data_IF_631776793177
#
_entry.id   IF_631776793177
#
_cell.length_a   1.000
_cell.length_b   1.000
_cell.length_c   1.000
_cell.angle_alpha   90.00
_cell.angle_beta   90.00
_cell.angle_gamma   90.00
#
_symmetry.space_group_name_H-M   'P 1'
#
loop_
_entity.id
_entity.type
_entity.pdbx_description
1 polymer ?
#
# COMPACT_ATOMS: atom_id res chain seq x y z
N UNK A 1 -15.62 12.14 -21.77
CA UNK A 1 -16.10 13.39 -20.99
C UNK A 1 -15.37 13.63 -19.81
N UNK A 2 -14.90 14.97 -19.75
CA UNK A 2 -13.53 15.42 -19.28
C UNK A 2 -14.50 15.87 -17.90
N UNK A 3 -14.10 14.86 -16.53
CA UNK A 3 -14.32 16.34 -15.17
C UNK A 3 -13.09 16.86 -14.95
N UNK A 4 -13.58 17.91 -15.33
CA UNK A 4 -12.46 19.23 -14.88
C UNK A 4 -13.57 20.51 -13.69
N UNK A 5 -13.52 20.22 -12.81
CA UNK A 5 -13.59 21.27 -11.83
C UNK A 5 -12.30 22.36 -11.73
N UNK A 6 -12.21 23.65 -11.19
CA UNK A 6 -11.43 24.20 -10.91
C UNK A 6 -11.23 24.40 -9.44
N UNK A 7 -10.02 24.39 -9.36
CA UNK A 7 -9.56 24.50 -8.16
C UNK A 7 -9.54 25.94 -7.45
N UNK A 8 -10.77 25.87 -6.17
CA UNK A 8 -9.85 27.82 -5.56
C UNK A 8 -9.44 27.21 -4.02
N UNK A 9 -8.10 28.88 -4.14
CA UNK A 9 -7.16 28.50 -3.08
C UNK A 9 -7.93 28.88 -1.86
N UNK A 10 -7.20 28.99 -0.33
CA UNK A 10 -8.17 28.91 0.41
C UNK A 10 -7.14 30.16 0.96
N UNK A 11 -7.54 31.06 1.79
CA UNK A 11 -7.05 32.56 2.54
C UNK A 11 -6.51 32.11 3.72
N UNK A 12 -5.40 32.61 3.99
CA UNK A 12 -4.67 33.23 4.97
C UNK A 12 -5.20 33.38 6.26
N UNK A 13 -4.99 32.30 7.03
CA UNK A 13 -5.20 33.18 8.78
C UNK A 13 -4.24 34.18 9.74
N UNK A 14 -4.63 35.07 9.70
CA UNK A 14 -3.32 36.40 10.26
C UNK A 14 -3.31 35.94 12.03
N UNK A 15 -2.00 36.21 12.71
CA UNK A 15 -2.11 36.29 13.99
C UNK A 15 -3.04 37.23 14.85
N UNK A 16 -3.59 36.68 15.77
CA UNK A 16 -3.54 38.03 16.68
C UNK A 16 -3.87 37.15 18.48
N UNK A 17 -2.86 37.34 19.13
CA UNK A 17 -2.91 38.11 20.47
C UNK A 17 -3.70 37.37 21.57
N UNK A 18 -2.97 37.21 22.67
CA UNK A 18 -2.96 37.08 24.29
C UNK A 18 -4.46 37.68 24.61
N UNK A 19 -4.35 36.23 25.90
CA UNK A 19 -4.99 36.76 27.26
C UNK A 19 -4.18 36.03 28.36
N UNK A 20 -4.02 36.73 29.45
CA UNK A 20 -3.39 36.51 30.41
C UNK A 20 -4.93 36.35 31.10
N UNK A 21 -4.92 35.29 31.87
CA UNK A 21 -5.59 35.06 33.42
C UNK A 21 -4.71 34.46 34.30
N UNK A 22 -4.52 34.73 35.82
CA UNK A 22 -4.61 34.35 36.76
C UNK A 22 -5.46 33.59 37.28
N UNK A 23 -5.56 32.31 37.86
CA UNK A 23 -6.30 31.74 39.20
C UNK A 23 -5.66 30.91 40.01
N UNK A 24 -5.16 30.90 41.25
CA UNK A 24 -4.90 30.27 42.55
C UNK A 24 -5.29 28.73 42.58
N UNK A 25 -4.30 27.85 42.76
CA UNK A 25 -4.27 26.99 43.88
C UNK A 25 -4.93 26.22 44.69
N UNK A 26 -4.67 25.09 44.43
CA UNK A 26 -5.75 24.11 45.27
C UNK A 26 -4.48 22.27 45.13
N UNK A 27 -4.40 22.49 46.69
CA UNK A 27 -3.53 21.79 47.26
C UNK A 27 -4.18 20.36 47.33
N UNK A 28 -4.12 19.34 46.24
CA UNK A 28 -4.41 17.74 46.71
C UNK A 28 -3.72 16.77 45.73
N UNK A 29 -2.51 16.54 47.01
CA UNK A 29 -1.70 15.11 46.54
C UNK A 29 -2.33 13.34 45.82
N UNK A 30 -2.02 13.69 44.94
CA UNK A 30 -3.03 12.45 44.43
C UNK A 30 -1.37 11.61 43.67
N UNK A 31 -1.14 10.54 44.51
CA UNK A 31 -0.08 9.79 43.97
C UNK A 31 -0.06 9.17 42.76
N UNK A 32 0.23 9.97 41.87
CA UNK A 32 0.31 9.49 40.47
C UNK A 32 1.55 8.25 40.62
N UNK A 33 1.10 7.18 40.36
CA UNK A 33 1.79 5.91 39.41
C UNK A 33 2.39 6.55 38.19
N UNK A 34 3.43 6.19 38.14
CA UNK A 34 4.82 6.39 37.28
C UNK A 34 4.80 5.85 36.08
N UNK A 35 4.24 6.52 34.80
CA UNK A 35 3.65 5.58 33.59
C UNK A 35 4.86 4.57 33.52
N UNK A 36 4.48 3.11 33.18
CA UNK A 36 5.55 2.03 32.51
C UNK A 36 5.97 2.84 31.51
N UNK A 37 7.60 3.21 31.32
CA UNK A 37 8.12 2.98 30.24
C UNK A 37 7.89 2.30 29.08
N UNK A 38 7.48 2.48 28.41
CA UNK A 38 7.87 1.42 26.94
C UNK A 38 6.27 0.63 26.25
N UNK A 39 5.36 1.15 25.84
CA UNK A 39 4.55 1.06 25.25
C UNK A 39 4.68 1.93 23.92
N UNK A 40 4.93 1.88 22.36
CA UNK A 40 4.66 2.82 21.47
C UNK A 40 3.03 3.15 21.80
N UNK A 41 3.01 4.60 21.73
CA UNK A 41 1.91 4.89 21.45
C UNK A 41 1.69 5.06 20.43
N UNK A 42 0.62 3.88 19.76
CA UNK A 42 0.18 4.16 18.38
C UNK A 42 -1.28 4.88 18.80
N UNK A 43 -1.43 5.97 17.84
CA UNK A 43 -2.61 6.95 17.75
C UNK A 43 -4.19 6.19 17.94
N UNK A 44 -4.18 5.84 18.63
CA UNK A 44 -5.22 5.08 19.07
C UNK A 44 -6.64 5.67 18.50
N UNK A 45 -6.83 7.20 18.03
CA UNK A 45 -7.65 7.80 18.14
C UNK A 45 -7.92 8.47 16.54
N UNK A 46 -7.08 8.29 15.63
CA UNK A 46 -7.73 8.44 14.64
C UNK A 46 -8.61 7.83 13.70
N UNK A 47 -9.71 8.01 13.20
CA UNK A 47 -10.58 7.42 12.73
C UNK A 47 -9.85 7.09 10.89
N UNK A 48 -10.41 5.86 10.35
CA UNK A 48 -9.91 5.70 9.98
C UNK A 48 -9.84 6.68 8.39
N UNK A 49 -8.74 6.68 7.09
CA UNK A 49 -8.77 6.94 6.60
C UNK A 49 -9.80 6.28 5.38
N UNK A 50 -10.63 6.90 4.61
CA UNK A 50 -11.31 6.51 3.69
C UNK A 50 -11.14 7.17 2.44
N UNK A 51 -10.06 6.67 1.44
CA UNK A 51 -10.08 6.98 0.14
C UNK A 51 -11.64 7.51 -0.77
N UNK A 52 -11.09 8.37 -0.98
CA UNK A 52 -12.45 8.86 -2.54
C UNK A 52 -11.47 8.45 -3.99
N UNK A 53 -13.12 8.61 -4.97
CA UNK A 53 -12.18 8.57 -6.19
C UNK A 53 -11.24 10.11 -6.90
N UNK A 54 -10.27 9.24 -7.13
CA UNK A 54 -9.44 9.74 -7.80
C UNK A 54 -8.37 10.53 -7.18
N UNK A 55 -8.40 9.83 -5.69
CA UNK A 55 -7.42 10.59 -4.29
C UNK A 55 -6.02 9.40 -4.90
N UNK A 56 -5.04 9.86 -4.32
CA UNK A 56 -3.41 9.06 -4.79
C UNK A 56 -2.72 9.60 -2.88
N UNK A 57 -3.25 8.59 -1.95
CA UNK A 57 -2.67 8.67 -0.50
C UNK A 57 -1.40 7.87 -0.45
N UNK A 58 -0.63 8.36 0.52
CA UNK A 58 1.09 7.68 0.92
C UNK A 58 2.03 8.79 1.03
N UNK A 59 3.03 8.35 0.87
CA UNK A 59 4.34 8.53 0.91
C UNK A 59 5.80 8.11 1.07
N UNK A 60 6.19 8.71 2.10
CA UNK A 60 7.73 8.41 2.41
C UNK A 60 7.69 8.53 3.85
N UNK A 61 6.85 9.29 4.75
CA UNK A 61 6.90 9.53 6.14
C UNK A 61 6.54 8.91 7.31
N UNK A 62 7.26 8.90 8.45
CA UNK A 62 6.49 8.61 9.50
C UNK A 62 4.66 8.01 9.11
N UNK A 63 3.81 6.70 9.49
CA UNK A 63 2.86 6.34 9.51
C UNK A 63 2.62 5.55 10.20
N UNK A 64 1.18 5.06 10.64
CA UNK A 64 0.60 4.02 11.50
C UNK A 64 -0.95 4.52 11.25
N UNK A 65 -1.54 4.06 10.62
CA UNK A 65 -3.17 4.02 10.00
C UNK A 65 -3.86 2.90 9.23
N UNK A 66 -5.17 3.01 9.80
CA UNK A 66 -6.13 2.39 8.97
C UNK A 66 -6.38 2.86 7.71
N UNK A 67 -6.45 2.57 6.26
CA UNK A 67 -7.12 3.32 5.15
C UNK A 67 -8.79 2.15 4.59
N UNK A 68 -9.51 2.87 4.61
CA UNK A 68 -10.99 2.13 3.97
C UNK A 68 -10.76 2.30 2.73
N UNK A 69 -10.27 1.14 1.54
CA UNK A 69 -10.67 1.53 -0.05
C UNK A 69 -12.04 0.86 -0.02
N UNK A 70 -12.70 1.00 -1.37
CA UNK A 70 -14.29 0.27 -1.63
C UNK A 70 -14.32 -0.94 -1.49
N UNK A 71 -13.45 -1.79 -1.76
CA UNK A 71 -13.50 -3.22 -1.35
C UNK A 71 -12.40 -4.20 -0.53
N UNK A 72 -11.30 -2.86 -0.30
CA UNK A 72 -10.34 -3.57 0.11
C UNK A 72 -10.53 -2.47 2.08
N UNK A 73 -10.10 -3.37 2.64
CA UNK A 73 -9.65 -3.00 3.98
C UNK A 73 -8.04 -2.83 4.10
N UNK A 74 -7.00 -1.49 4.56
CA UNK A 74 -5.44 -1.77 4.49
C UNK A 74 -4.96 -0.82 5.84
N UNK A 75 -3.87 -1.47 6.33
CA UNK A 75 -3.66 -1.12 7.38
C UNK A 75 -2.41 -0.77 6.74
N UNK A 76 -1.63 0.20 7.09
CA UNK A 76 -0.37 0.49 6.91
C UNK A 76 0.62 0.88 8.36
N UNK A 77 1.85 0.64 8.17
CA UNK A 77 3.27 1.32 9.70
C UNK A 77 4.41 1.15 8.55
N UNK A 78 4.49 2.86 8.35
CA UNK A 78 6.14 2.84 7.57
C UNK A 78 6.92 3.81 8.34
N UNK A 79 8.02 3.25 8.83
CA UNK A 79 8.89 3.93 10.29
C UNK A 79 9.93 4.19 9.34
N UNK A 80 9.96 5.40 9.16
CA UNK A 80 11.52 5.86 8.32
C UNK A 80 12.08 5.57 9.64
N UNK A 81 13.82 5.16 9.63
CA UNK A 81 15.07 5.49 10.53
C UNK A 81 15.20 6.84 10.52
N UNK A 82 14.94 7.79 10.03
CA UNK A 82 15.22 9.40 10.15
C UNK A 82 14.18 9.91 10.20
N UNK A 83 13.58 10.20 11.63
CA UNK A 83 12.38 11.30 12.01
C UNK A 83 12.33 12.87 11.35
N UNK A 84 11.24 13.18 10.45
CA UNK A 84 11.58 13.99 9.88
C UNK A 84 11.53 14.19 8.50
N UNK A 85 12.40 13.29 8.29
CA UNK A 85 12.83 13.98 6.51
C UNK A 85 12.71 12.48 5.59
N UNK A 86 11.92 11.57 5.94
CA UNK A 86 11.29 10.51 5.10
C UNK A 86 12.53 9.56 4.73
N UNK A 87 11.81 8.70 4.88
CA UNK A 87 13.04 7.45 4.43
C UNK A 87 12.78 6.99 2.80
N UNK A 88 13.82 6.17 2.37
CA UNK A 88 13.79 4.82 1.35
C UNK A 88 12.48 4.81 0.90
N UNK A 89 11.86 3.89 1.88
CA UNK A 89 10.60 3.35 1.64
C UNK A 89 9.06 3.99 1.21
N UNK A 90 8.24 4.31 0.04
CA UNK A 90 7.40 4.68 -0.56
C UNK A 90 6.20 3.65 -0.69
N UNK A 91 5.25 3.83 0.19
CA UNK A 91 3.69 3.37 0.02
C UNK A 91 2.97 4.32 -0.60
N UNK A 92 1.84 3.95 -1.92
CA UNK A 92 0.57 4.33 -2.05
C UNK A 92 -0.34 3.66 -2.51
N UNK A 93 -1.56 4.68 -2.33
CA UNK A 93 -2.99 3.78 -2.41
C UNK A 93 -3.59 4.96 -3.79
N UNK A 94 -4.54 4.02 -4.28
CA UNK A 94 -5.59 5.11 -5.07
C UNK A 94 -6.60 4.66 -5.52
N UNK A 95 -7.62 4.99 -5.36
CA UNK A 95 -9.04 4.49 -5.92
C UNK A 95 -9.70 5.30 -7.15
N UNK A 96 -9.70 4.37 -7.98
CA UNK A 96 -10.40 4.82 -9.65
C UNK A 96 -11.34 4.08 -9.77
N UNK A 97 -11.60 4.55 -11.18
CA UNK A 97 -12.75 4.08 -11.94
C UNK A 97 -14.17 3.20 -11.55
N UNK A 98 -14.56 4.64 -11.32
CA UNK A 98 -15.75 4.61 -10.08
C UNK A 98 -16.16 3.91 -8.96
N UNK A 99 -14.76 3.75 -8.77
CA UNK A 99 -14.84 2.55 -7.36
C UNK A 99 -14.43 1.40 -7.65
N UNK A 100 -13.95 1.19 -8.88
CA UNK A 100 -13.89 -0.20 -9.00
C UNK A 100 -12.41 -0.49 -9.24
N UNK A 101 -11.44 0.02 -9.13
CA UNK A 101 -9.98 -0.31 -9.08
C UNK A 101 -9.53 0.37 -7.73
N UNK A 102 -8.99 -0.46 -7.23
CA UNK A 102 -8.02 0.47 -5.64
C UNK A 102 -6.82 -0.10 -6.20
N UNK A 103 -5.64 0.92 -6.37
CA UNK A 103 -4.04 0.19 -6.61
C UNK A 103 -3.14 0.67 -5.51
N UNK A 104 -2.13 -0.21 -5.14
CA UNK A 104 -1.47 -0.20 -4.28
C UNK A 104 -0.23 -0.53 -4.82
N UNK A 105 0.75 0.49 -4.62
CA UNK A 105 2.24 0.40 -4.89
C UNK A 105 3.10 0.44 -3.21
N UNK A 106 3.92 -0.34 -3.12
CA UNK A 106 4.65 -0.21 -2.35
C UNK A 106 6.56 -0.38 -3.48
N UNK A 107 7.13 0.38 -2.44
CA UNK A 107 8.74 0.60 -3.52
C UNK A 107 10.00 0.93 -2.14
N UNK A 108 10.89 0.30 -2.40
CA UNK A 108 12.05 0.86 -1.24
C UNK A 108 13.49 1.32 -2.55
N UNK A 109 13.83 2.48 -2.39
CA UNK A 109 14.82 3.23 -2.88
C UNK A 109 15.85 3.33 -2.36
N UNK A 110 16.71 2.59 -2.61
CA UNK A 110 18.48 2.82 -2.73
C UNK A 110 18.64 4.17 -2.63
N UNK A 111 19.24 4.66 -1.25
CA UNK A 111 19.29 5.73 -0.81
C UNK A 111 18.39 6.48 -0.05
N UNK A 112 18.79 7.93 0.50
CA UNK A 112 18.14 8.87 1.81
C UNK A 112 18.36 9.92 0.75
N UNK A 113 17.42 10.90 1.83
CA UNK A 113 17.22 12.15 1.91
C UNK A 113 16.50 12.89 0.77
N UNK A 114 17.30 14.08 0.11
CA UNK A 114 16.37 14.66 -0.47
C UNK A 114 15.78 13.94 -2.13
N UNK A 115 16.89 13.67 -2.35
CA UNK A 115 16.69 12.20 -3.43
C UNK A 115 15.75 11.70 -3.81
N UNK A 116 15.32 11.13 -2.93
CA UNK A 116 13.96 9.99 -2.01
C UNK A 116 12.74 10.80 -2.47
N UNK A 117 12.89 12.26 -2.66
CA UNK A 117 11.29 13.29 -2.40
C UNK A 117 11.29 13.49 -3.93
N UNK A 118 12.22 13.01 -5.02
CA UNK A 118 11.91 13.39 -6.01
C UNK A 118 11.09 12.08 -6.75
N UNK A 119 11.73 11.09 -6.20
CA UNK A 119 11.17 9.91 -6.66
C UNK A 119 10.04 9.59 -6.13
N UNK A 120 9.42 10.45 -4.77
CA UNK A 120 8.34 9.99 -4.37
C UNK A 120 7.00 10.94 -5.04
N UNK A 121 7.41 12.14 -5.38
CA UNK A 121 6.84 13.11 -6.44
C UNK A 121 6.57 12.09 -7.97
N UNK A 122 7.39 11.86 -8.02
CA UNK A 122 7.55 10.98 -9.35
C UNK A 122 6.73 9.56 -9.44
N UNK A 123 6.81 9.21 -8.71
CA UNK A 123 5.41 7.64 -8.24
C UNK A 123 4.17 8.32 -8.12
N UNK A 124 3.77 9.47 -7.33
CA UNK A 124 2.54 10.32 -7.01
C UNK A 124 1.86 10.37 -8.40
N UNK A 125 2.54 10.59 -8.85
CA UNK A 125 2.48 11.44 -10.62
C UNK A 125 2.41 10.51 -11.45
N UNK A 126 3.28 9.19 -11.46
CA UNK A 126 2.27 7.90 -12.13
C UNK A 126 1.41 7.71 -11.67
N UNK A 127 0.93 7.46 -10.05
CA UNK A 127 0.17 6.85 -9.79
C UNK A 127 -1.67 7.11 -10.16
N UNK A 128 -1.27 8.74 -10.09
CA UNK A 128 -2.68 10.12 -10.92
C UNK A 128 -2.95 9.83 -12.72
N UNK A 129 -1.42 9.65 -12.92
CA UNK A 129 -1.35 9.13 -14.65
C UNK A 129 -1.97 7.87 -14.79
N UNK A 130 -1.93 6.94 -14.21
CA UNK A 130 -2.34 6.10 -14.80
C UNK A 130 -3.54 5.26 -13.79
N UNK A 131 -4.01 5.97 -13.12
CA UNK A 131 -5.33 5.78 -11.98
C UNK A 131 -6.46 5.14 -12.49
N UNK A 132 -6.54 4.83 -13.89
CA UNK A 132 -7.89 4.02 -14.49
C UNK A 132 -7.06 3.13 -15.17
N UNK A 133 -5.99 2.93 -15.32
CA UNK A 133 -5.60 1.84 -15.96
C UNK A 133 -5.49 0.45 -14.90
N UNK A 134 -6.08 -0.57 -15.69
CA UNK A 134 -5.74 -1.74 -15.60
C UNK A 134 -4.35 -2.64 -15.66
N UNK A 135 -4.47 -2.20 -17.16
CA UNK A 135 -2.68 -2.60 -17.12
C UNK A 135 -1.06 -1.89 -16.64
N UNK A 136 -0.73 -2.59 -16.06
CA UNK A 136 0.63 -2.16 -15.27
C UNK A 136 1.70 -1.88 -15.90
N UNK A 137 1.76 -2.31 -16.90
CA UNK A 137 3.24 -2.24 -17.95
C UNK A 137 3.57 -0.59 -17.93
N UNK A 138 2.67 0.30 -18.48
CA UNK A 138 3.20 1.49 -18.78
C UNK A 138 3.70 1.85 -17.38
N UNK A 139 2.84 2.36 -16.08
CA UNK A 139 2.91 2.68 -14.58
C UNK A 139 4.97 1.69 -14.58
N UNK A 140 5.07 0.92 -14.87
CA UNK A 140 6.03 0.51 -14.40
C UNK A 140 7.50 0.79 -15.12
N UNK A 141 6.81 0.97 -16.63
CA UNK A 141 8.27 1.40 -17.64
C UNK A 141 7.90 2.58 -17.40
N UNK A 142 7.48 3.64 -17.18
CA UNK A 142 7.43 5.20 -16.89
C UNK A 142 8.20 5.01 -15.43
N UNK A 143 7.88 4.32 -14.34
CA UNK A 143 9.22 4.36 -13.27
C UNK A 143 10.11 3.76 -13.17
N UNK A 144 10.10 3.07 -14.41
CA UNK A 144 11.90 2.72 -14.63
C UNK A 144 12.86 3.87 -15.24
N UNK A 145 11.72 4.47 -16.57
CA UNK A 145 12.02 5.36 -17.41
C UNK A 145 12.81 6.69 -16.26
N UNK A 146 11.55 6.93 -15.29
CA UNK A 146 12.28 8.14 -14.50
C UNK A 146 13.49 7.89 -13.15
N UNK A 147 13.06 7.11 -12.81
CA UNK A 147 14.89 6.38 -12.41
C UNK A 147 15.85 6.63 -12.69
N UNK A 148 16.13 6.78 -14.33
CA UNK A 148 17.21 6.67 -15.02
C UNK A 148 17.78 8.35 -15.52
N UNK A 149 16.28 8.80 -15.45
CA UNK A 149 16.62 10.26 -16.42
C UNK A 149 16.96 11.28 -14.79
N UNK A 150 16.96 10.87 -13.91
CA UNK A 150 17.01 11.63 -12.53
C UNK A 150 18.96 11.34 -12.52
N UNK A 151 19.50 10.85 -13.46
CA UNK A 151 21.24 10.79 -13.73
C UNK A 151 22.15 10.62 -12.43
N UNK A 152 21.34 10.07 -11.46
CA UNK A 152 21.66 9.38 -10.36
C UNK A 152 21.50 7.75 -10.62
N UNK A 153 22.47 7.10 -9.79
CA UNK A 153 22.93 5.31 -10.13
C UNK A 153 22.04 5.09 -9.30
N UNK A 154 20.94 5.58 -9.36
CA UNK A 154 19.45 4.91 -8.45
C UNK A 154 18.65 4.23 -9.03
N UNK A 155 18.04 2.79 -8.33
CA UNK A 155 17.39 1.79 -8.43
C UNK A 155 16.33 1.46 -7.21
N UNK A 156 14.76 1.12 -6.97
CA UNK A 156 14.51 0.32 -6.17
C UNK A 156 13.92 -0.83 -6.50
N UNK A 157 13.68 -1.50 -5.52
CA UNK A 157 12.56 -2.94 -5.57
C UNK A 157 10.93 -1.68 -5.51
N UNK A 158 10.07 -2.64 -6.20
CA UNK A 158 8.98 -2.15 -6.11
C UNK A 158 7.58 -3.40 -6.40
N UNK A 159 6.85 -3.44 -6.26
CA UNK A 159 5.41 -3.71 -5.79
C UNK A 159 4.40 -3.10 -6.56
N UNK A 160 3.96 -3.45 -7.39
CA UNK A 160 2.25 -3.01 -7.65
C UNK A 160 1.11 -3.71 -7.84
N UNK A 161 0.04 -3.50 -6.91
CA UNK A 161 -1.05 -4.73 -6.95
C UNK A 161 -1.90 -3.13 -7.78
N UNK A 162 -2.91 -4.07 -8.64
CA UNK A 162 -4.42 -3.41 -8.87
C UNK A 162 -5.67 -4.50 -8.48
N UNK A 163 -6.28 -3.89 -7.27
CA UNK A 163 -7.44 -4.78 -7.43
C UNK A 163 -8.55 -4.10 -7.91
N UNK A 164 -9.20 -5.46 -8.89
CA UNK A 164 -10.69 -4.66 -9.33
C UNK A 164 -12.12 -5.84 -8.23
N UNK A 165 -12.75 -4.31 -7.90
CA UNK A 165 -13.91 -4.78 -7.19
C UNK A 165 -14.69 -5.58 -7.73
N UNK A 166 -15.47 -5.81 -8.73
CA UNK A 166 -16.35 -6.58 -9.38
C UNK A 166 -15.90 -7.71 -9.62
N UNK A 167 -15.24 -8.58 -9.65
CA UNK A 167 -14.01 -9.75 -10.44
C UNK A 167 -13.19 -10.15 -9.38
N UNK A 168 -12.95 -9.60 -8.16
CA UNK A 168 -11.98 -9.88 -7.10
C UNK A 168 -10.92 -10.09 -7.49
N UNK A 169 -10.01 -10.05 -8.94
CA UNK A 169 -9.65 -10.27 -9.78
C UNK A 169 -8.04 -9.19 -8.85
N UNK A 170 -6.88 -9.89 -8.53
CA UNK A 170 -5.62 -8.63 -8.58
C UNK A 170 -4.93 -8.88 -9.38
N UNK A 171 -4.32 -7.94 -10.15
CA UNK A 171 -3.17 -7.92 -11.08
C UNK A 171 -2.12 -7.29 -10.22
N UNK A 172 -0.49 -7.86 -10.19
CA UNK A 172 0.12 -7.32 -10.02
C UNK A 172 1.37 -7.44 -10.80
N UNK A 173 2.59 -6.79 -10.77
CA UNK A 173 3.56 -6.76 -10.97
C UNK A 173 4.77 -6.37 -10.14
N UNK A 174 5.71 -7.13 -10.19
CA UNK A 174 7.25 -6.74 -9.39
C UNK A 174 8.04 -6.94 -9.71
N UNK A 175 9.32 -6.11 -9.25
CA UNK A 175 10.20 -5.43 -9.77
C UNK A 175 11.44 -5.07 -8.76
N UNK A 176 11.93 -7.14 -8.38
CA UNK A 176 12.85 -7.24 -7.40
C UNK A 176 12.04 -7.20 -5.97
N UNK A 177 11.14 -6.86 -5.95
CA UNK A 177 10.33 -6.74 -4.47
C UNK A 177 10.24 -7.97 -3.71
N UNK A 178 10.39 -7.69 -2.38
CA UNK A 178 9.90 -9.27 -1.52
C UNK A 178 8.59 -9.86 -1.80
N UNK A 179 8.26 -10.68 -2.09
CA UNK A 179 6.66 -11.18 -2.60
C UNK A 179 5.75 -11.48 -1.01
N UNK A 180 5.03 -11.03 -1.00
CA UNK A 180 4.34 -10.64 -0.09
C UNK A 180 3.79 -11.83 0.37
N UNK A 181 3.02 -12.13 1.50
CA UNK A 181 2.31 -13.29 2.13
C UNK A 181 1.18 -12.50 1.70
N UNK A 182 0.66 -14.05 1.92
CA UNK A 182 -0.85 -14.07 1.41
C UNK A 182 -1.59 -15.47 1.94
N UNK A 183 -2.48 -15.01 2.92
CA UNK A 183 -3.41 -15.71 3.61
C UNK A 183 -4.70 -15.85 2.78
N UNK A 184 -4.65 -16.91 2.86
CA UNK A 184 -6.06 -17.85 2.00
C UNK A 184 -7.15 -18.45 2.60
N UNK A 185 -8.56 -17.71 3.00
CA UNK A 185 -9.28 -17.54 4.50
C UNK A 185 -10.09 -18.68 3.88
N UNK A 186 -10.53 -19.42 3.16
CA UNK A 186 -10.83 -20.59 3.05
C UNK A 186 -10.29 -21.83 3.42
N UNK A 187 -8.99 -21.94 3.31
CA UNK A 187 -8.69 -22.92 3.43
C UNK A 187 -7.78 -22.45 5.09
N UNK A 188 -7.75 -21.28 5.65
CA UNK A 188 -6.71 -21.25 6.86
C UNK A 188 -5.35 -21.03 6.65
N UNK A 189 -4.81 -21.64 5.49
CA UNK A 189 -3.30 -21.34 5.31
C UNK A 189 -2.44 -20.30 4.72
N UNK A 190 -1.36 -19.89 5.44
CA UNK A 190 -0.69 -19.20 4.64
C UNK A 190 0.39 -19.21 3.21
N UNK A 191 0.77 -18.25 2.17
CA UNK A 191 2.42 -19.26 1.26
C UNK A 191 2.36 -17.47 1.07
N UNK A 192 3.09 -17.82 -0.21
CA UNK A 192 3.98 -16.71 -0.69
C UNK A 192 2.75 -16.29 -1.88
N UNK A 193 2.80 -14.80 -2.12
CA UNK A 193 2.02 -14.84 -3.54
C UNK A 193 2.32 -15.42 -4.73
N UNK A 194 3.73 -15.49 -4.83
CA UNK A 194 4.33 -16.11 -6.25
C UNK A 194 4.49 -17.44 -6.04
N UNK A 195 4.52 -18.27 -5.36
CA UNK A 195 3.71 -19.74 -5.43
C UNK A 195 2.80 -20.53 -5.66
N UNK A 196 3.32 -21.20 -6.52
CA UNK A 196 2.38 -21.62 -7.33
C UNK A 196 2.29 -20.93 -8.72
N UNK A 197 2.61 -20.14 -8.76
CA UNK A 197 3.03 -19.53 -10.34
C UNK A 197 3.38 -19.95 -11.21
N UNK A 198 3.45 -20.52 -12.60
CA UNK A 198 4.11 -20.94 -13.62
C UNK A 198 5.34 -19.51 -13.49
N UNK A 199 6.24 -19.55 -13.35
CA UNK A 199 7.54 -18.19 -13.64
C UNK A 199 6.92 -17.99 -15.20
N UNK A 200 6.27 -17.15 -15.53
CA UNK A 200 6.76 -16.44 -16.55
C UNK A 200 7.66 -15.62 -16.47
N UNK A 201 8.65 -15.47 -16.83
CA UNK A 201 10.18 -14.76 -16.81
C UNK A 201 9.61 -13.01 -16.28
N UNK A 202 9.02 -13.43 -15.25
CA UNK A 202 8.98 -11.66 -15.06
C UNK A 202 10.41 -11.19 -14.81
N UNK A 203 10.82 -9.88 -15.34
CA UNK A 203 11.63 -9.44 -14.84
C UNK A 203 11.63 -8.85 -12.93
N UNK A 204 12.54 -10.08 -12.90
CA UNK A 204 13.03 -9.57 -11.37
C UNK A 204 13.96 -7.74 -11.00
N UNK A 205 13.89 -7.54 -11.90
CA UNK A 205 15.44 -6.35 -11.65
C UNK A 205 14.41 -5.28 -11.14
N UNK A 206 15.15 -4.57 -10.16
CA UNK A 206 14.41 -3.55 -9.96
C UNK A 206 14.51 -2.45 -10.79
N UNK A 207 13.39 -1.61 -10.78
CA UNK A 207 13.49 -0.22 -11.32
C UNK A 207 14.62 0.81 -11.46
N UNK A 208 14.84 0.93 -12.52
CA UNK A 208 16.42 1.94 -12.79
C UNK A 208 17.19 1.15 -12.97
N UNK A 209 17.74 0.18 -12.79
CA UNK A 209 18.70 -0.85 -12.61
C UNK A 209 19.20 -1.06 -14.38
N UNK A 210 18.20 -1.83 -15.03
CA UNK A 210 18.02 -2.03 -16.53
C UNK A 210 17.28 -1.34 -17.20
N UNK A 211 17.94 -0.62 -18.37
CA UNK A 211 17.10 0.10 -19.69
C UNK A 211 16.47 -0.81 -20.10
N UNK A 212 14.73 -0.19 -20.32
CA UNK A 212 14.01 -1.24 -21.51
C UNK A 212 13.38 -2.25 -20.58
N UNK A 213 13.84 -2.49 -19.38
CA UNK A 213 12.85 -3.79 -18.91
C UNK A 213 11.83 -3.64 -19.09
N UNK A 214 11.09 -5.05 -19.84
CA UNK A 214 9.73 -5.61 -19.75
C UNK A 214 8.99 -5.87 -18.45
N UNK A 215 8.57 -5.62 -17.54
CA UNK A 215 7.21 -5.94 -16.64
C UNK A 215 6.21 -6.47 -16.55
N UNK A 216 6.45 -7.96 -16.41
CA UNK A 216 5.28 -8.38 -16.69
C UNK A 216 4.11 -7.88 -15.70
N UNK A 217 2.97 -8.27 -16.03
CA UNK A 217 1.71 -8.58 -15.09
C UNK A 217 1.26 -9.87 -14.78
N UNK A 218 1.24 -10.44 -13.55
CA UNK A 218 0.10 -11.60 -13.04
C UNK A 218 -0.85 -11.61 -12.66
N UNK A 219 -1.73 -12.01 -12.87
CA UNK A 219 -3.13 -12.14 -12.16
C UNK A 219 -3.71 -12.93 -11.42
N UNK A 220 -4.05 -12.81 -10.14
CA UNK A 220 -4.24 -14.20 -9.30
C UNK A 220 -5.91 -13.14 -8.88
N UNK A 221 -6.88 -14.45 -8.15
CA UNK A 221 -8.04 -14.03 -7.27
C UNK A 221 -8.23 -14.11 -5.90
N UNK A 222 -8.25 -13.22 -5.50
CA UNK A 222 -8.38 -13.04 -3.84
C UNK A 222 -10.17 -12.98 -3.81
N UNK A 223 -9.91 -14.23 -2.76
CA UNK A 223 -11.48 -14.53 -2.46
C UNK A 223 -11.76 -13.48 -0.94
N UNK A 224 -12.80 -13.20 -0.83
CA UNK A 224 -13.40 -12.26 0.50
C UNK A 224 -12.54 -13.32 1.27
N UNK A 225 -12.23 -12.05 2.88
CA UNK A 225 -11.36 -12.34 4.04
C UNK A 225 -9.97 -12.95 3.55
N UNK A 226 -9.31 -13.12 2.41
CA UNK A 226 -8.20 -12.85 2.24
C UNK A 226 -7.43 -12.00 2.29
N UNK A 227 -5.80 -12.21 3.16
CA UNK A 227 -5.10 -11.43 3.34
C UNK A 227 -3.85 -10.85 2.70
N UNK A 228 -3.50 -9.93 2.42
CA UNK A 228 -2.07 -9.90 2.05
C UNK A 228 -1.33 -9.14 3.12
N UNK A 229 0.13 -9.05 3.31
CA UNK A 229 0.98 -8.78 3.94
C UNK A 229 1.98 -7.80 2.97
N UNK A 230 2.26 -7.19 2.90
CA UNK A 230 3.75 -6.23 1.96
C UNK A 230 4.72 -6.04 3.04
N UNK A 231 5.89 -5.92 2.66
CA UNK A 231 6.63 -5.69 3.38
C UNK A 231 8.24 -5.38 2.64
N UNK A 232 8.80 -4.02 3.36
CA UNK A 232 10.22 -3.88 3.06
C UNK A 232 11.34 -5.25 3.59
N UNK A 233 12.45 -4.86 3.11
CA UNK A 233 13.14 -5.74 3.33
C UNK A 233 14.10 -5.10 4.90
N UNK A 234 13.93 -4.04 5.29
CA UNK A 234 13.87 -3.62 6.58
C UNK A 234 13.20 -4.15 7.93
N UNK A 235 12.05 -4.87 7.38
CA UNK A 235 11.87 -5.75 8.27
C UNK A 235 12.33 -7.24 8.20
N UNK A 236 12.64 -7.73 7.21
CA UNK A 236 13.32 -9.14 7.12
C UNK A 236 14.88 -9.04 7.37
N UNK A 237 15.55 -7.50 7.53
CA UNK A 237 16.89 -7.78 7.91
C UNK A 237 16.65 -6.95 9.36
N UNK A 238 15.87 -7.06 9.70
CA UNK A 238 16.23 -6.36 11.17
C UNK A 238 16.78 -7.41 12.27
N UNK A 239 17.83 -7.07 12.54
CA UNK A 239 18.64 -7.66 13.45
C UNK A 239 18.15 -7.26 14.94
N UNK A 240 18.35 -9.01 15.71
CA UNK A 240 17.93 -9.16 17.29
C UNK A 240 19.48 -8.44 17.84
N UNK A 241 19.40 -8.69 19.23
CA UNK A 241 20.83 -8.56 19.93
C UNK A 241 21.94 -9.01 19.85
N UNK A 242 21.80 -10.36 19.54
CA UNK A 242 22.79 -11.07 18.75
C UNK A 242 23.47 -10.70 17.17
N UNK A 243 22.77 -10.06 16.65
CA UNK A 243 22.92 -9.88 15.66
C UNK A 243 22.39 -10.66 14.44
N UNK A 244 21.50 -11.50 14.49
CA UNK A 244 20.66 -12.57 13.79
C UNK A 244 18.97 -11.60 13.34
N UNK A 245 19.41 -12.01 11.65
CA UNK A 245 18.46 -11.26 11.32
C UNK A 245 16.61 -12.20 11.19
N UNK A 246 15.77 -11.55 11.44
CA UNK A 246 14.34 -12.19 11.15
C UNK A 246 14.26 -13.02 10.34
N UNK A 247 14.53 -12.86 8.84
CA UNK A 247 14.29 -13.28 7.61
C UNK A 247 12.96 -14.02 7.41
N UNK A 248 12.51 -13.71 5.93
CA UNK A 248 11.15 -14.45 5.69
C UNK A 248 10.27 -15.45 6.47
N UNK A 249 11.08 -16.30 6.34
CA UNK A 249 10.70 -17.85 7.36
C UNK A 249 9.91 -17.20 8.47
N UNK A 250 10.88 -16.61 9.77
CA UNK A 250 10.36 -16.40 10.76
C UNK A 250 8.75 -15.22 10.89
N UNK A 251 9.05 -14.25 9.59
CA UNK A 251 7.80 -13.31 9.21
C UNK A 251 6.47 -14.15 9.21
N UNK A 252 6.93 -15.16 8.16
CA UNK A 252 5.86 -16.34 7.68
C UNK A 252 5.06 -16.94 8.87
N UNK A 253 6.33 -17.37 9.88
CA UNK A 253 5.84 -18.17 10.86
C UNK A 253 5.06 -17.30 12.03
N UNK A 254 5.19 -16.06 11.99
CA UNK A 254 4.28 -14.60 13.14
C UNK A 254 3.65 -14.80 12.57
N UNK A 255 3.17 -14.38 11.12
CA UNK A 255 2.08 -14.66 10.44
C UNK A 255 0.88 -15.51 10.62
N UNK A 256 1.56 -17.19 10.70
CA UNK A 256 0.78 -18.21 11.25
C UNK A 256 0.03 -17.88 12.37
N UNK A 257 0.96 -17.46 13.35
CA UNK A 257 0.49 -17.30 14.58
C UNK A 257 -0.92 -16.07 15.07
N UNK A 258 -0.49 -14.53 13.84
CA UNK A 258 -1.41 -13.83 14.27
C UNK A 258 -3.07 -13.85 13.91
N UNK A 259 -3.44 -13.02 14.71
CA UNK A 259 -5.24 -12.66 14.15
C UNK A 259 -5.56 -12.40 13.10
N UNK A 260 -6.24 -13.22 12.31
CA UNK A 260 -6.52 -12.89 10.81
C UNK A 260 -7.88 -11.91 10.63
N UNK A 261 -8.54 -11.45 11.48
CA UNK A 261 -9.85 -10.97 11.77
C UNK A 261 -9.53 -9.61 11.32
N UNK A 262 -8.75 -8.50 11.01
CA UNK A 262 -8.42 -7.42 10.73
C UNK A 262 -7.28 -7.16 10.32
N UNK A 263 -6.80 -6.04 8.83
CA UNK A 263 -5.16 -6.10 8.67
C UNK A 263 -4.64 -5.20 10.34
N UNK A 264 -5.72 -4.55 10.73
CA UNK A 264 -5.04 -3.67 11.93
C UNK A 264 -4.56 -4.71 13.21
N UNK A 265 -5.24 -6.01 13.34
CA UNK A 265 -4.95 -6.82 14.53
C UNK A 265 -3.64 -7.65 14.00
N UNK A 266 -3.51 -7.95 12.32
CA UNK A 266 -2.84 -8.65 12.17
C UNK A 266 -1.58 -7.78 12.12
N UNK A 267 -1.22 -6.32 11.49
CA UNK A 267 -0.02 -5.87 11.29
C UNK A 267 0.16 -5.00 12.61
N UNK A 268 -0.57 -5.18 13.89
CA UNK A 268 -0.36 -4.35 15.14
C UNK A 268 0.55 -5.71 15.67
N UNK A 269 -0.35 -7.29 15.69
CA UNK A 269 0.77 -8.51 16.23
C UNK A 269 2.33 -8.65 15.72
N UNK A 270 1.98 -8.30 13.73
CA UNK A 270 3.48 -8.41 13.68
C UNK A 270 4.41 -7.16 14.05
N UNK A 271 3.94 -5.84 14.14
CA UNK A 271 4.81 -5.09 14.43
C UNK A 271 5.36 -4.92 15.64
N UNK A 272 4.58 -5.67 16.56
CA UNK A 272 4.76 -5.75 17.74
C UNK A 272 5.92 -7.26 18.44
N UNK A 273 5.93 -7.68 17.02
CA UNK A 273 6.58 -8.60 17.38
C UNK A 273 8.08 -8.76 17.22
N UNK A 274 7.97 -7.28 15.75
CA UNK A 274 8.99 -7.24 15.58
C UNK A 274 9.65 -6.40 16.48
N UNK A 275 9.36 -5.12 16.77
CA UNK A 275 9.71 -4.76 18.22
C UNK A 275 10.19 -5.49 19.27
N UNK A 276 9.61 -6.56 19.37
CA UNK A 276 10.06 -7.33 21.10
C UNK A 276 11.69 -7.81 20.29
N UNK A 277 11.58 -8.79 19.07
CA UNK A 277 12.80 -9.07 18.38
C UNK A 277 14.22 -8.59 18.16
N UNK A 278 13.64 -7.09 17.75
CA UNK A 278 14.91 -5.84 17.35
C UNK A 278 15.37 -5.37 18.74
N UNK A 279 14.71 -5.13 19.48
CA UNK A 279 14.46 -4.47 20.72
C UNK A 279 14.15 -2.98 20.42
N UNK A 280 15.19 -1.35 20.43
CA UNK A 280 15.20 -0.25 20.32
C UNK A 280 16.00 0.05 18.62
N UNK A 281 16.60 -0.99 18.35
CA UNK A 281 17.47 -0.99 17.17
C UNK A 281 16.88 -1.03 16.26
N UNK A 282 17.07 -0.08 15.29
CA UNK A 282 16.46 -0.15 13.54
C UNK A 282 18.06 0.31 12.77
N UNK A 283 18.21 -0.67 11.73
CA UNK A 283 19.00 -0.15 10.64
C UNK A 283 18.55 0.07 9.59
N UNK A 284 17.31 -0.12 9.38
CA UNK A 284 16.56 0.56 7.93
C UNK A 284 15.62 1.27 7.80
N UNK A 285 14.47 1.80 7.41
CA UNK A 285 13.30 1.95 7.33
C UNK A 285 12.57 0.68 6.81
N UNK A 286 11.43 0.78 7.89
CA UNK A 286 10.64 -0.57 7.81
C UNK A 286 8.88 -0.01 7.66
N UNK A 287 8.63 -0.61 6.21
CA UNK A 287 7.17 -0.96 5.70
C UNK A 287 6.25 -1.88 5.79
N UNK A 288 5.54 -2.10 6.38
CA UNK A 288 4.42 -3.31 6.89
C UNK A 288 3.37 -2.83 6.10
N UNK A 289 2.91 -3.51 5.06
CA UNK A 289 1.47 -3.32 5.11
C UNK A 289 0.22 -4.49 4.65
N UNK A 290 -0.65 -4.04 5.44
CA UNK A 290 -1.92 -5.37 5.32
C UNK A 290 -2.60 -4.68 4.34
N UNK A 291 -3.18 -5.90 3.93
CA UNK A 291 -4.88 -5.82 3.01
C UNK A 291 -5.27 -6.82 3.05
N UNK A 292 -6.60 -6.65 3.64
CA UNK A 292 -7.76 -7.76 3.41
C UNK A 292 -8.73 -7.29 2.40
N UNK A 293 -9.20 -8.65 1.62
CA UNK A 293 -10.37 -8.31 0.68
C UNK A 293 -11.56 -8.46 1.56
N UNK A 294 -12.59 -7.52 1.61
CA UNK A 294 -14.14 -7.19 2.23
C UNK A 294 -14.90 -8.57 1.77
N UNK A 295 -15.44 -8.19 2.61
CA UNK A 295 -16.90 -9.27 2.57
C UNK A 295 -18.02 -8.33 1.68
N UNK A 296 -18.49 -8.43 0.14
CA UNK A 296 -19.28 -7.46 -0.03
C UNK A 296 -20.66 -8.09 0.18
N UNK A 297 -21.53 -7.14 0.29
CA UNK A 297 -23.23 -7.22 0.42
C UNK A 297 -23.90 -7.98 -0.59
N UNK A 298 -24.76 -8.86 -0.43
CA UNK A 298 -25.56 -9.81 -1.59
C UNK A 298 -26.02 -8.84 -2.35
N UNK A 299 -26.22 -8.07 -1.84
CA UNK A 299 -27.30 -6.73 -2.61
C UNK A 299 -26.22 -5.60 -4.11
N UNK A 300 -25.21 -5.61 -3.32
CA UNK A 300 -23.74 -5.31 -4.34
C UNK A 300 -23.84 -6.12 -5.49
N UNK A 301 -23.54 -7.64 -5.13
CA UNK A 301 -23.48 -8.65 -6.24
C UNK A 301 -24.47 -8.81 -7.15
N UNK A 302 -26.28 -8.57 -6.90
CA UNK A 302 -27.13 -8.72 -7.55
C UNK A 302 -27.32 -7.29 -8.41
N UNK A 303 -26.61 -6.43 -7.81
CA UNK A 303 -26.86 -4.82 -8.52
C UNK A 303 -25.78 -5.17 -9.84
N UNK A 304 -24.71 -5.92 -9.88
CA UNK A 304 -23.47 -6.41 -10.76
C UNK A 304 -23.81 -6.87 -11.45
N UNK A 305 -24.48 -8.48 -11.00
CA UNK A 305 -25.14 -9.31 -12.12
C UNK A 305 -26.39 -7.85 -13.25
N UNK A 306 -26.72 -7.34 -12.47
CA UNK A 306 -27.88 -7.38 -13.59
C UNK A 306 -27.41 -5.75 -14.33
N UNK A 307 -26.39 -5.01 -13.84
CA UNK A 307 -25.60 -4.11 -14.64
C UNK A 307 -24.74 -4.71 -15.57
N UNK A 308 -23.88 -5.88 -15.53
CA UNK A 308 -23.33 -6.39 -16.23
C UNK A 308 -24.04 -7.36 -17.52
N UNK A 309 -25.44 -8.09 -16.95
CA UNK A 309 -25.87 -8.30 -18.09
C UNK A 309 -26.49 -7.74 -18.75
N UNK A 310 -26.75 -6.16 -18.74
CA UNK A 310 -27.48 -4.89 -19.50
C UNK A 310 -26.45 -4.02 -20.50
N UNK A 311 -25.38 -3.92 -19.94
CA UNK A 311 -23.98 -3.58 -20.40
C UNK A 311 -23.42 -4.66 -21.38
N UNK A 312 -23.20 -6.04 -20.35
CA UNK A 312 -22.67 -6.83 -21.92
C UNK A 312 -23.82 -7.00 -22.89
N UNK A 313 -24.77 -7.11 -22.92
CA UNK A 313 -25.64 -7.21 -23.98
C UNK A 313 -26.00 -5.87 -24.98
N UNK A 314 -25.52 -3.99 -24.59
CA UNK A 314 -25.31 -3.62 -25.00
C UNK A 314 -24.14 -3.13 -25.99
N UNK A 315 -23.16 -3.55 -25.46
CA UNK A 315 -21.58 -4.09 -26.11
C UNK A 315 -22.10 -4.69 -27.01
N UNK A 316 -22.38 -5.77 -27.10
CA UNK A 316 -22.59 -6.79 -28.03
C UNK A 316 -23.54 -6.51 -29.45
N UNK A 317 -24.44 -5.59 -29.31
CA UNK A 317 -25.67 -4.56 -29.80
C UNK A 317 -24.41 -3.95 -30.27
N UNK A 318 -23.75 -3.26 -30.26
CA UNK A 318 -23.06 -2.28 -30.52
C UNK A 318 -21.55 -2.53 -30.92
N UNK A 319 -21.17 -3.79 -31.45
CA UNK A 319 -20.21 -4.58 -32.52
C UNK A 319 -21.09 -4.61 -33.77
N UNK A 320 -20.13 -3.25 -35.04
CA UNK A 320 -20.50 -3.88 -36.03
C UNK A 320 -20.30 -4.92 -36.70
N UNK A 321 -21.29 -5.99 -37.09
CA UNK A 321 -20.79 -7.01 -37.68
C UNK A 321 -19.59 -7.45 -38.92
N UNK A 322 -19.04 -8.19 -39.21
CA UNK A 322 -17.63 -8.13 -39.78
C UNK A 322 -18.67 -8.24 -41.05
N UNK A 323 -18.72 -7.80 -42.42
CA UNK A 323 -18.98 -8.18 -43.04
C UNK A 323 -18.13 -8.85 -43.89
N UNK A 324 -18.38 -10.18 -44.23
CA UNK A 324 -17.83 -11.11 -45.35
C UNK A 324 -17.62 -10.23 -46.62
N UNK A 325 -16.67 -10.09 -46.73
CA UNK A 325 -16.08 -9.92 -48.14
C UNK A 325 -15.29 -10.98 -48.24
N UNK A 326 -16.03 -11.69 -49.23
CA UNK A 326 -15.19 -13.00 -50.30
C UNK A 326 -15.91 -12.48 -51.68
N UNK A 327 -14.49 -11.39 -52.35
CA UNK A 327 -14.54 -11.55 -53.82
C UNK A 327 -13.11 -11.39 -54.02
#
# INVERSE_FOLDING_TARGET
MNCERPWAPNPSMTSDKNFSNRAKVGKGETRTKSPRQGAPVYDELEEPHALVCTEVWGGNRRVIRTIKLPSLAAWVASLPIQEGEGGGDLHYMSVCDFDLISRVALADVSGHGSDVNAVTQTLRNLMRKNINAWDQSDFMRGLNDTFRQGGNDKYATAIVLSFHRVTGRLAFSNAGHLPPLWYHAAQGMWGWLEEGMEAKKASGFPVGLIPGTDYSQTVVTLKPSDLLVLYTDGITEAQNETGQELGRRQLLDWARQAPVDSPRMLGDYLLRRLESFRGTLRNDDETLLVLRRKEESLLFRLAEVATSSTIGRLLRSLSPGRSNLQD
#
